data_IF_650041320354
#
_entry.id   IF_650041320354
#
_cell.length_a   1.000
_cell.length_b   1.000
_cell.length_c   1.000
_cell.angle_alpha   90.00
_cell.angle_beta   90.00
_cell.angle_gamma   90.00
#
_symmetry.space_group_name_H-M   'P 1'
#
loop_
_entity.id
_entity.type
_entity.pdbx_description
1 polymer ?
#
# COMPACT_ATOMS: atom_id res chain seq x y z
N UNK A 1 -56.31 24.66 6.01
CA UNK A 1 -54.97 24.00 5.40
C UNK A 1 -55.23 22.37 5.92
N UNK A 2 -55.29 21.58 5.06
CA UNK A 2 -56.01 20.19 4.72
C UNK A 2 -54.37 19.59 5.56
N UNK A 3 -54.97 18.20 6.26
CA UNK A 3 -54.83 17.70 7.29
C UNK A 3 -53.82 16.73 6.48
N UNK A 4 -53.51 16.67 5.29
CA UNK A 4 -52.88 15.93 4.12
C UNK A 4 -51.80 16.78 3.80
N UNK A 5 -51.75 17.98 3.56
CA UNK A 5 -50.81 18.54 3.61
C UNK A 5 -49.49 18.82 4.50
N UNK A 6 -50.51 19.27 5.82
CA UNK A 6 -49.41 19.51 6.86
C UNK A 6 -48.54 18.34 7.45
N UNK A 7 -49.48 17.32 6.96
CA UNK A 7 -48.65 15.76 7.06
C UNK A 7 -47.26 15.37 5.99
N UNK A 8 -47.71 15.82 4.69
CA UNK A 8 -46.97 15.74 3.68
C UNK A 8 -45.31 16.60 4.41
N UNK A 9 -45.66 17.60 4.34
CA UNK A 9 -44.43 18.75 4.98
C UNK A 9 -43.75 18.57 5.87
N UNK A 10 -44.31 17.77 6.97
CA UNK A 10 -43.53 17.26 7.97
C UNK A 10 -42.69 15.94 7.83
N UNK A 11 -43.75 15.29 7.13
CA UNK A 11 -42.82 14.08 6.43
C UNK A 11 -41.46 14.53 5.17
N UNK A 12 -41.72 15.61 4.61
CA UNK A 12 -40.54 15.95 3.67
C UNK A 12 -39.49 16.90 4.36
N UNK A 13 -39.93 17.02 5.78
CA UNK A 13 -38.25 18.01 6.81
C UNK A 13 -38.15 17.01 7.07
N UNK A 14 -38.62 15.94 7.96
CA UNK A 14 -38.44 14.56 8.43
C UNK A 14 -37.28 13.78 7.38
N UNK A 15 -37.90 13.53 6.36
CA UNK A 15 -36.81 13.01 5.33
C UNK A 15 -35.67 13.67 4.71
N UNK A 16 -35.63 15.27 4.86
CA UNK A 16 -34.41 15.94 4.61
C UNK A 16 -33.42 15.80 5.62
N UNK A 17 -33.78 15.32 6.76
CA UNK A 17 -33.06 15.77 8.19
C UNK A 17 -32.19 14.33 8.03
N UNK A 18 -32.96 12.90 7.95
CA UNK A 18 -32.50 11.45 7.59
C UNK A 18 -31.46 11.59 6.34
N UNK A 19 -32.00 12.16 5.14
CA UNK A 19 -31.02 12.61 4.39
C UNK A 19 -29.47 12.63 4.63
N UNK A 20 -29.70 14.06 5.38
CA UNK A 20 -28.56 14.87 5.98
C UNK A 20 -27.75 13.76 7.23
N UNK A 21 -28.19 13.24 7.73
CA UNK A 21 -27.73 12.23 8.78
C UNK A 21 -27.11 10.96 7.77
N UNK A 22 -27.97 10.27 6.98
CA UNK A 22 -27.39 9.37 5.56
C UNK A 22 -26.15 10.04 5.10
N UNK A 23 -25.99 11.05 4.73
CA UNK A 23 -24.92 11.55 3.97
C UNK A 23 -23.42 11.73 4.75
N UNK A 24 -23.78 12.06 6.53
CA UNK A 24 -22.97 12.19 7.05
C UNK A 24 -22.20 10.81 7.47
N UNK A 25 -22.82 9.80 7.44
CA UNK A 25 -22.21 8.60 8.01
C UNK A 25 -21.99 8.15 6.61
N UNK A 26 -22.25 8.25 5.26
CA UNK A 26 -21.84 7.93 3.86
C UNK A 26 -20.18 8.02 4.10
N UNK A 27 -20.08 9.41 3.91
CA UNK A 27 -18.95 10.31 4.36
C UNK A 27 -17.80 10.03 5.09
N UNK A 28 -18.64 9.18 6.52
CA UNK A 28 -17.01 8.57 7.24
C UNK A 28 -16.87 7.28 7.08
N UNK A 29 -17.92 6.35 6.87
CA UNK A 29 -17.93 5.30 6.07
C UNK A 29 -16.88 4.92 4.44
N UNK A 30 -17.20 6.68 3.76
CA UNK A 30 -16.26 6.14 2.63
C UNK A 30 -14.55 6.34 2.95
N UNK A 31 -14.85 7.33 4.11
CA UNK A 31 -13.00 7.88 4.52
C UNK A 31 -12.39 6.26 5.34
N UNK A 32 -13.61 5.51 6.43
CA UNK A 32 -13.04 4.22 6.37
C UNK A 32 -12.71 3.35 5.58
N UNK A 33 -13.53 3.04 4.21
CA UNK A 33 -13.17 1.81 3.66
C UNK A 33 -11.92 2.49 2.70
N UNK A 34 -11.54 3.77 2.12
CA UNK A 34 -10.40 4.10 1.89
C UNK A 34 -9.62 3.79 2.83
N UNK A 35 -9.38 4.10 4.09
CA UNK A 35 -7.99 4.17 4.72
C UNK A 35 -7.72 2.04 4.69
N UNK A 36 -8.84 1.57 4.87
CA UNK A 36 -9.09 0.15 4.90
C UNK A 36 -8.28 -0.49 3.37
N UNK A 37 -8.53 -0.44 2.59
CA UNK A 37 -7.77 -0.31 1.30
C UNK A 37 -6.57 0.70 1.24
N UNK A 38 -6.47 1.53 1.99
CA UNK A 38 -4.93 2.31 1.97
C UNK A 38 -3.62 1.35 2.79
N UNK A 39 -4.61 0.97 3.81
CA UNK A 39 -3.54 -0.04 4.93
C UNK A 39 -3.47 -1.05 4.49
N UNK A 40 -4.42 -1.60 3.78
CA UNK A 40 -4.15 -3.11 2.99
C UNK A 40 -2.89 -2.97 2.33
N UNK A 41 -2.79 -2.02 1.55
CA UNK A 41 -1.50 -2.05 0.41
C UNK A 41 -0.38 -2.08 1.37
N UNK A 42 -0.13 -0.68 2.44
CA UNK A 42 0.65 -1.13 3.40
C UNK A 42 1.56 -2.47 3.94
N UNK A 43 0.20 -2.69 4.78
CA UNK A 43 0.19 -4.74 5.13
C UNK A 43 0.92 -5.54 4.37
N UNK A 44 0.33 -5.43 2.86
CA UNK A 44 1.19 -6.84 1.82
C UNK A 44 2.22 -6.09 1.79
N UNK A 45 2.56 -4.60 1.75
CA UNK A 45 3.65 -4.03 1.46
C UNK A 45 5.30 -4.51 2.65
N UNK A 46 4.57 -4.32 3.70
CA UNK A 46 5.19 -4.43 5.35
C UNK A 46 5.68 -6.18 4.85
N UNK A 47 4.58 -6.78 5.08
CA UNK A 47 4.88 -8.42 4.93
C UNK A 47 5.95 -8.76 3.97
N UNK A 48 5.46 -8.19 2.86
CA UNK A 48 7.05 -8.70 2.15
C UNK A 48 8.12 -8.19 1.89
N UNK A 49 8.49 -7.34 2.85
CA UNK A 49 9.60 -6.78 3.52
C UNK A 49 10.13 -7.56 4.65
N UNK A 50 9.08 -7.93 5.47
CA UNK A 50 9.75 -8.54 6.69
C UNK A 50 9.79 -9.71 6.47
N UNK A 51 9.37 -10.46 5.11
CA UNK A 51 10.53 -11.89 4.71
C UNK A 51 11.69 -11.75 4.28
N UNK A 52 12.08 -10.30 3.62
CA UNK A 52 13.11 -9.71 2.81
C UNK A 52 14.11 -9.64 4.42
N UNK A 53 13.48 -8.69 5.03
CA UNK A 53 15.04 -8.70 6.59
C UNK A 53 15.07 -10.06 6.95
N UNK A 54 14.26 -11.05 7.37
CA UNK A 54 14.31 -11.93 8.16
C UNK A 54 15.14 -13.43 7.44
N UNK A 55 14.99 -13.35 6.08
CA UNK A 55 15.80 -14.25 5.35
C UNK A 55 16.72 -13.92 4.42
N UNK A 56 17.38 -12.23 4.76
CA UNK A 56 18.63 -11.51 3.75
C UNK A 56 18.31 -11.14 2.84
N UNK A 57 17.24 -11.46 2.35
CA UNK A 57 16.63 -11.72 0.39
C UNK A 57 15.09 -11.94 0.41
N UNK A 58 15.01 -11.46 -0.87
CA UNK A 58 13.53 -10.78 -1.36
C UNK A 58 12.84 -12.83 -1.44
N UNK A 59 12.06 -12.90 -1.14
CA UNK A 59 11.31 -14.10 -1.01
C UNK A 59 10.09 -13.80 -2.32
N UNK A 60 10.87 -14.58 -3.98
CA UNK A 60 10.15 -14.36 -4.99
C UNK A 60 8.37 -15.16 -5.18
N UNK A 61 8.32 -15.65 -3.89
CA UNK A 61 7.13 -16.59 -4.01
C UNK A 61 5.99 -15.56 -3.43
N UNK A 62 6.63 -14.41 -2.72
CA UNK A 62 5.65 -13.58 -2.03
C UNK A 62 5.38 -12.49 -3.07
N UNK A 63 5.94 -12.17 -4.02
CA UNK A 63 6.51 -11.16 -4.91
C UNK A 63 5.28 -10.65 -5.37
N UNK A 64 3.99 -11.70 -5.59
CA UNK A 64 2.60 -11.15 -5.45
C UNK A 64 1.99 -10.16 -4.86
N UNK A 65 2.39 -10.24 -3.82
CA UNK A 65 2.21 -8.94 -2.39
C UNK A 65 2.09 -7.29 -2.68
N UNK A 66 3.40 -7.73 -3.35
CA UNK A 66 4.44 -6.34 -4.30
C UNK A 66 3.34 -5.84 -5.08
N UNK A 67 3.26 -6.62 -6.47
CA UNK A 67 2.68 -6.25 -7.04
C UNK A 67 0.79 -6.16 -7.60
N UNK A 68 0.59 -6.82 -6.83
CA UNK A 68 -0.84 -6.94 -6.31
C UNK A 68 -1.30 -5.04 -5.63
N UNK A 69 -0.05 -4.42 -4.90
CA UNK A 69 -0.27 -3.42 -4.00
C UNK A 69 0.04 -2.29 -5.02
N UNK A 70 0.75 -2.66 -5.98
CA UNK A 70 1.46 -1.77 -7.06
C UNK A 70 -0.36 -1.52 -7.96
N UNK A 71 -0.32 -2.47 -8.44
CA UNK A 71 -1.74 -2.46 -9.15
C UNK A 71 -3.25 -1.71 -8.44
N UNK A 72 -3.12 -1.75 -7.13
CA UNK A 72 -3.93 -1.33 -6.52
C UNK A 72 -3.61 0.43 -6.02
N UNK A 73 -2.79 0.70 -6.02
CA UNK A 73 -1.71 1.54 -5.72
C UNK A 73 -2.01 3.27 -6.87
N UNK A 74 -2.29 2.86 -8.25
CA UNK A 74 -2.63 3.47 -8.98
C UNK A 74 -3.81 4.41 -8.26
N UNK A 75 -4.74 3.78 -7.91
CA UNK A 75 -6.22 4.42 -7.65
C UNK A 75 -6.28 4.82 -6.31
N UNK A 76 -5.47 4.02 -5.43
CA UNK A 76 -5.53 4.52 -4.03
C UNK A 76 -4.55 5.97 -3.08
N UNK A 77 -3.12 6.17 -4.05
CA UNK A 77 -2.02 6.94 -3.91
C UNK A 77 -1.92 7.42 -4.90
N UNK A 78 -0.98 9.31 -3.92
CA UNK A 78 -0.23 9.65 -5.33
C UNK A 78 0.96 8.60 -6.14
N UNK A 79 1.14 9.42 -7.22
CA UNK A 79 2.33 8.91 -7.82
C UNK A 79 3.31 8.36 -6.97
N UNK A 80 3.55 9.10 -6.38
CA UNK A 80 5.33 8.82 -5.42
C UNK A 80 5.16 6.93 -4.77
N UNK A 81 3.70 7.19 -4.19
CA UNK A 81 3.55 5.34 -3.37
C UNK A 81 3.63 4.14 -5.04
N UNK A 82 3.24 4.79 -5.65
CA UNK A 82 3.32 4.25 -6.81
C UNK A 82 4.09 3.31 -7.68
N UNK A 83 5.51 4.92 -7.57
CA UNK A 83 6.77 4.71 -8.17
C UNK A 83 7.57 3.74 -7.29
N UNK A 84 7.14 4.20 -6.10
CA UNK A 84 8.28 3.55 -4.98
C UNK A 84 7.56 2.01 -5.08
N UNK A 85 6.96 1.44 -4.67
CA UNK A 85 6.58 0.18 -5.19
C UNK A 85 6.65 -0.37 -6.30
N UNK A 86 7.09 0.23 -7.37
CA UNK A 86 7.42 -0.36 -8.73
C UNK A 86 8.97 -0.37 -8.71
N UNK A 87 9.59 0.57 -8.15
CA UNK A 87 11.27 0.34 -7.67
C UNK A 87 11.18 -0.87 -6.48
N UNK A 88 10.62 -1.23 -5.37
CA UNK A 88 10.91 -2.04 -4.58
C UNK A 88 10.26 -3.84 -5.42
N UNK A 89 9.56 -3.85 -6.56
CA UNK A 89 9.21 -4.81 -7.16
C UNK A 89 10.86 -5.20 -8.13
N UNK A 90 11.80 -4.20 -8.80
CA UNK A 90 12.51 -4.28 -9.77
C UNK A 90 13.60 -4.48 -8.54
N UNK A 91 14.19 -3.77 -7.76
CA UNK A 91 14.58 -4.09 -7.01
C UNK A 91 15.08 -5.39 -6.04
N UNK A 92 13.51 -6.13 -6.13
CA UNK A 92 13.72 -7.19 -5.52
C UNK A 92 13.97 -8.80 -6.20
N UNK A 93 13.63 -8.12 -7.39
CA UNK A 93 13.91 -9.36 -8.82
C UNK A 93 15.24 -8.89 -8.54
N UNK A 94 16.02 -8.02 -8.78
CA UNK A 94 17.54 -7.63 -9.08
C UNK A 94 18.10 -8.17 -7.81
N UNK A 95 17.80 -7.78 -6.69
CA UNK A 95 18.56 -8.78 -5.36
C UNK A 95 18.45 -10.47 -5.22
N UNK A 96 17.20 -11.20 -5.91
CA UNK A 96 17.20 -12.14 -6.34
C UNK A 96 18.50 -12.66 -7.11
N UNK A 97 18.72 -12.27 -8.49
CA UNK A 97 19.80 -12.67 -9.17
C UNK A 97 21.12 -12.09 -8.88
N UNK A 98 21.28 -11.23 -7.73
CA UNK A 98 22.44 -10.98 -7.37
C UNK A 98 22.40 -11.92 -6.14
N UNK A 99 21.88 -12.58 -5.63
CA UNK A 99 21.99 -13.98 -4.50
C UNK A 99 22.24 -15.01 -5.37
N UNK A 100 21.82 -15.25 -6.68
CA UNK A 100 21.86 -17.03 -7.01
C UNK A 100 23.75 -16.28 -7.99
N UNK A 101 24.11 -15.06 -8.43
CA UNK A 101 24.99 -14.70 -8.52
C UNK A 101 26.14 -14.59 -7.55
N UNK A 102 25.66 -14.65 -6.30
CA UNK A 102 26.63 -15.06 -4.86
C UNK A 102 26.94 -16.53 -4.66
N UNK A 103 26.02 -16.77 -4.92
CA UNK A 103 25.83 -18.86 -4.75
C UNK A 103 26.11 -19.62 -5.58
N UNK A 104 26.99 -19.15 -6.98
CA UNK A 104 27.42 -19.27 -7.80
C UNK A 104 26.67 -20.21 -8.89
N UNK A 105 25.11 -19.97 -8.81
CA UNK A 105 24.14 -20.49 -9.45
C UNK A 105 24.06 -19.77 -11.09
N UNK A 106 24.71 -18.92 -10.89
CA UNK A 106 24.67 -17.84 -12.82
C UNK A 106 26.05 -17.15 -12.76
N UNK A 107 26.46 -16.86 -13.52
CA UNK A 107 27.28 -16.41 -13.93
C UNK A 107 27.27 -14.59 -13.93
N UNK A 108 28.38 -14.04 -13.29
CA UNK A 108 28.38 -12.78 -13.07
C UNK A 108 29.56 -12.34 -12.26
N UNK A 109 29.86 -10.99 -12.04
CA UNK A 109 30.86 -10.25 -10.77
C UNK A 109 30.58 -10.72 -9.76
N UNK A 110 30.83 -11.48 -8.81
CA UNK A 110 30.48 -11.37 -7.50
C UNK A 110 30.64 -10.84 -6.12
N UNK A 111 31.67 -10.00 -6.77
CA UNK A 111 32.07 -8.84 -5.70
C UNK A 111 30.78 -7.57 -5.63
N UNK A 112 30.67 -7.41 -6.95
CA UNK A 112 29.49 -6.56 -7.44
C UNK A 112 28.09 -6.61 -6.68
N UNK A 113 27.62 -7.92 -7.09
CA UNK A 113 26.41 -8.73 -6.43
C UNK A 113 26.26 -8.74 -5.19
N UNK A 114 27.22 -8.83 -4.30
CA UNK A 114 27.39 -9.18 -3.13
C UNK A 114 27.23 -7.47 -2.43
N UNK A 115 27.99 -6.15 -2.90
CA UNK A 115 27.75 -5.12 -2.65
C UNK A 115 26.40 -4.44 -2.83
N UNK A 116 25.72 -5.04 -4.08
CA UNK A 116 24.67 -4.32 -4.48
C UNK A 116 23.52 -5.41 -3.74
N UNK A 117 23.45 -6.56 -3.51
CA UNK A 117 22.52 -7.35 -2.41
C UNK A 117 22.54 -6.35 -0.79
N UNK A 118 23.83 -6.29 -0.18
CA UNK A 118 23.98 -5.56 0.98
C UNK A 118 22.99 -4.12 0.38
N UNK A 119 23.38 -3.69 -0.21
CA UNK A 119 22.77 -1.94 -0.74
C UNK A 119 21.30 -1.83 -0.48
N UNK A 120 20.48 -3.23 -1.35
CA UNK A 120 19.35 -3.08 -1.36
C UNK A 120 18.75 -3.40 -0.49
N UNK A 121 19.24 -4.29 0.43
CA UNK A 121 18.95 -4.56 1.81
C UNK A 121 18.61 -4.02 3.01
N UNK A 122 19.85 -3.01 3.21
CA UNK A 122 20.08 -1.33 3.77
C UNK A 122 18.65 -0.91 2.61
N UNK A 123 18.68 -0.70 1.74
CA UNK A 123 17.71 0.70 1.50
C UNK A 123 16.22 0.36 2.19
N UNK A 124 15.73 -1.06 2.05
CA UNK A 124 14.25 -1.54 2.06
C UNK A 124 14.56 -2.39 3.28
N UNK A 125 15.20 -2.97 3.93
CA UNK A 125 15.37 -3.59 5.56
C UNK A 125 16.30 -2.47 6.42
N UNK A 126 16.93 -1.48 6.52
CA UNK A 126 17.78 -0.80 7.61
C UNK A 126 16.79 0.12 7.73
N UNK A 127 17.33 0.90 9.13
CA UNK A 127 16.54 1.90 10.38
C UNK A 127 15.80 2.77 9.29
N UNK A 128 16.56 2.98 8.34
CA UNK A 128 16.02 4.75 7.42
C UNK A 128 15.09 4.23 6.65
N UNK A 129 14.13 3.02 6.61
CA UNK A 129 12.89 1.96 6.09
C UNK A 129 11.81 3.06 4.97
N UNK A 130 11.77 3.43 4.29
CA UNK A 130 11.06 4.37 3.72
C UNK A 130 9.65 4.73 3.45
N UNK A 131 9.31 2.86 3.37
CA UNK A 131 8.30 2.34 3.64
C UNK A 131 6.91 3.35 5.05
N UNK A 132 7.36 3.37 5.98
CA UNK A 132 6.64 4.49 6.84
C UNK A 132 6.72 5.62 6.55
N UNK A 133 7.70 6.36 5.39
CA UNK A 133 7.63 7.76 5.41
C UNK A 133 6.85 8.11 4.36
N UNK A 134 7.05 6.86 3.06
CA UNK A 134 5.97 6.67 1.84
C UNK A 134 4.46 6.57 2.39
N UNK A 135 4.26 6.48 3.19
CA UNK A 135 2.59 5.89 3.28
C UNK A 135 2.63 6.91 4.40
N UNK A 136 3.52 7.19 5.58
CA UNK A 136 2.82 8.58 6.74
C UNK A 136 1.70 9.52 6.23
N UNK A 137 1.82 10.03 4.77
CA UNK A 137 0.76 11.24 4.51
C UNK A 137 -0.36 10.98 3.94
N UNK A 138 -0.80 9.69 3.21
CA UNK A 138 -1.84 8.95 2.84
C UNK A 138 -2.69 8.35 3.53
N UNK A 139 -1.77 7.86 5.13
CA UNK A 139 -2.65 7.18 6.05
C UNK A 139 -3.35 7.82 7.09
N UNK A 140 -2.80 8.89 6.79
CA UNK A 140 -3.40 10.56 7.73
C UNK A 140 -5.09 10.52 7.42
N UNK A 141 -5.87 10.19 8.23
CA UNK A 141 -7.37 10.70 7.92
C UNK A 141 -7.89 11.80 8.79
#
# INVERSE_FOLDING_TARGET
MDVASTLTILLSIFAIVLSGFALLESRKSNRAALFDQRFAVYRDVEKFLGFWARDGRPNLGELRLVIDAWNRSHFLFDGFVTAYLRQLWLDAVQAESDARTVNGEQPGDRNVAIEREQQLFLKYCGEDNSLRTAFMRDLKI
#
